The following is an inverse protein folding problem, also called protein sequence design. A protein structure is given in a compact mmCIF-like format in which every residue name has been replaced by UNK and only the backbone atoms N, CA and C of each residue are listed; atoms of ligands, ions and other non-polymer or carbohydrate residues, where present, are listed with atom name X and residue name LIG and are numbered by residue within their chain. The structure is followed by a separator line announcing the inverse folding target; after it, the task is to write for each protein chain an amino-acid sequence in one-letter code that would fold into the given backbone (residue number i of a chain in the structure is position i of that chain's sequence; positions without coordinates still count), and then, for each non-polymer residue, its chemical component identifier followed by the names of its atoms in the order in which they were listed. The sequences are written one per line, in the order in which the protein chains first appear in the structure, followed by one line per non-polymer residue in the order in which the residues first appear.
data_IF_675943746413
#
_entry.id   IF_675943746413
#
_cell.length_a   1.000
_cell.length_b   1.000
_cell.length_c   1.000
_cell.angle_alpha   90.00
_cell.angle_beta   90.00
_cell.angle_gamma   90.00
#
_symmetry.space_group_name_H-M   'P 1'
#
loop_
_entity.id
_entity.type
_entity.pdbx_description
1 polymer ?
#
# COMPACT_ATOMS: atom_id res chain seq x y z
N UNK A 1 -19.27 -6.25 6.09
CA UNK A 1 -18.44 -6.87 5.18
C UNK A 1 -17.70 -6.27 4.61
N UNK A 2 -16.38 -6.49 4.34
CA UNK A 2 -15.83 -5.84 3.09
C UNK A 2 -16.18 -6.83 1.74
N UNK A 3 -15.93 -6.33 0.78
CA UNK A 3 -16.09 -6.84 -0.47
C UNK A 3 -15.13 -7.42 -1.15
N UNK A 4 -15.02 -8.91 -1.76
CA UNK A 4 -13.74 -9.19 -2.19
C UNK A 4 -12.34 -8.51 -2.87
N UNK A 5 -13.29 -7.36 -3.54
CA UNK A 5 -12.35 -6.30 -4.39
C UNK A 5 -11.31 -5.66 -3.35
N UNK A 6 -11.55 -4.95 -2.06
CA UNK A 6 -10.96 -4.49 -1.03
C UNK A 6 -10.52 -5.41 -0.47
N UNK A 7 -10.67 -6.73 -0.10
CA UNK A 7 -10.06 -7.81 0.81
C UNK A 7 -8.55 -8.02 0.01
N UNK A 8 -8.91 -8.00 -1.82
CA UNK A 8 -7.58 -8.46 -2.55
C UNK A 8 -6.47 -7.44 -2.25
N UNK A 9 -7.34 -5.91 -2.47
CA UNK A 9 -6.42 -4.95 -1.96
C UNK A 9 -5.52 -4.73 -0.86
N UNK A 10 -6.19 -4.89 0.19
CA UNK A 10 -5.77 -5.02 1.60
C UNK A 10 -4.19 -6.05 1.46
N UNK A 11 -4.77 -7.20 1.05
CA UNK A 11 -3.80 -8.21 0.99
C UNK A 11 -2.85 -8.05 0.30
N UNK A 12 -2.71 -7.83 -1.03
CA UNK A 12 -1.86 -6.86 -1.99
C UNK A 12 -1.07 -5.56 -0.94
N UNK A 13 -1.49 -4.90 -0.65
CA UNK A 13 -0.78 -3.90 0.34
C UNK A 13 0.28 -4.49 1.30
N UNK A 14 -0.57 -5.42 2.25
CA UNK A 14 0.41 -6.15 3.08
C UNK A 14 1.46 -7.07 2.65
N UNK A 15 1.16 -7.34 1.49
CA UNK A 15 2.15 -8.51 1.21
C UNK A 15 3.62 -7.90 0.62
N UNK A 16 3.32 -6.57 0.01
CA UNK A 16 4.03 -5.74 -0.69
C UNK A 16 5.26 -4.81 0.62
N UNK A 17 4.00 -4.94 1.94
CA UNK A 17 4.90 -3.90 2.81
C UNK A 17 6.00 -5.42 3.72
N UNK A 18 4.85 -6.24 3.71
CA UNK A 18 6.31 -7.62 4.17
C UNK A 18 7.39 -7.87 2.87
N UNK A 19 7.57 -7.81 1.80
CA UNK A 19 8.62 -7.90 0.54
C UNK A 19 9.41 -6.85 0.95
N UNK A 20 9.22 -5.96 1.10
CA UNK A 20 9.86 -4.98 1.42
C UNK A 20 10.44 -4.56 2.93
N UNK A 21 10.08 -5.62 4.01
CA UNK A 21 10.38 -6.13 5.40
C UNK A 21 9.93 -4.27 5.86
N UNK A 22 9.29 -3.49 5.99
CA UNK A 22 8.30 -2.64 6.27
C UNK A 22 7.60 -2.94 7.57
N UNK A 23 8.30 -2.45 8.86
CA UNK A 23 7.35 -2.56 10.01
C UNK A 23 6.14 -2.28 9.97
N UNK A 24 5.59 -1.56 9.41
CA UNK A 24 4.17 -1.63 9.29
C UNK A 24 3.77 -0.89 8.00
N UNK A 25 2.50 -1.82 7.87
CA UNK A 25 1.47 -1.43 6.49
C UNK A 25 0.30 -0.36 7.09
N UNK A 26 0.63 1.06 6.18
CA UNK A 26 0.52 2.20 6.57
C UNK A 26 -0.72 2.61 5.66
N UNK A 27 -1.75 3.69 6.02
CA UNK A 27 -2.76 4.04 5.05
C UNK A 27 -2.27 4.48 3.52
N UNK A 28 -1.06 4.63 2.87
CA UNK A 28 -0.80 5.27 1.76
C UNK A 28 -0.15 4.07 1.47
N UNK A 29 0.22 2.70 1.71
CA UNK A 29 0.15 1.44 0.99
C UNK A 29 -1.16 0.83 0.65
N UNK A 30 -2.04 1.50 1.34
CA UNK A 30 -3.53 1.23 1.33
C UNK A 30 -4.39 1.94 -0.04
N UNK A 31 -3.76 3.52 -0.08
CA UNK A 31 -3.88 3.90 -1.43
C UNK A 31 -3.09 3.49 -2.39
N UNK A 32 -1.88 3.53 -2.16
CA UNK A 32 -1.46 3.01 -3.50
C UNK A 32 -1.76 1.32 -3.81
N UNK A 33 -1.98 0.47 -3.16
CA UNK A 33 -3.26 -0.75 -3.48
C UNK A 33 -4.67 -0.47 -4.19
N UNK A 34 -5.06 0.50 -3.31
CA UNK A 34 -7.02 1.01 -3.76
C UNK A 34 -6.28 1.79 -5.59
N UNK A 35 -5.07 2.18 -6.20
CA UNK A 35 -5.00 2.78 -7.46
C UNK A 35 -4.90 1.89 -8.32
N UNK A 36 -4.95 0.11 -7.94
CA UNK A 36 -5.12 -1.11 -8.93
C UNK A 36 -6.45 -1.52 -8.67
N UNK A 37 -7.18 -1.17 -7.96
CA UNK A 37 -8.72 -1.16 -7.30
C UNK A 37 -9.83 -1.00 -8.05
N UNK A 38 -10.78 -1.43 -9.33
CA UNK A 38 -11.40 -1.37 -10.28
C UNK A 38 -12.16 -0.07 -9.91
N UNK A 39 -12.92 -0.07 -8.40
CA UNK A 39 -13.61 0.62 -7.75
C UNK A 39 -13.47 2.16 -7.45
N UNK A 40 -12.03 2.20 -6.98
CA UNK A 40 -11.40 3.16 -6.03
C UNK A 40 -10.48 3.89 -7.45
N UNK A 41 -9.93 3.30 -8.65
CA UNK A 41 -9.40 3.67 -9.47
C UNK A 41 -10.53 4.25 -10.92
N UNK A 42 -11.74 3.79 -10.55
CA UNK A 42 -13.18 4.69 -11.32
C UNK A 42 -13.45 6.13 -11.06
N UNK A 43 -13.04 6.02 -9.54
CA UNK A 43 -13.45 7.39 -8.89
C UNK A 43 -12.33 8.29 -8.50
N UNK A 44 -11.45 7.86 -8.69
CA UNK A 44 -10.01 8.99 -9.04
C UNK A 44 -10.33 9.04 -10.23
N UNK A 45 -10.20 8.47 -11.36
CA UNK A 45 -10.14 8.50 -12.54
C UNK A 45 -11.61 9.90 -13.17
N UNK A 46 -12.79 9.71 -12.12
CA UNK A 46 -13.69 10.51 -12.47
C UNK A 46 -13.36 11.76 -11.84
N UNK A 47 -12.84 11.75 -10.68
CA UNK A 47 -11.83 13.17 -10.10
C UNK A 47 -10.80 13.79 -11.26
N UNK A 48 -10.14 13.13 -12.28
CA UNK A 48 -9.24 13.71 -13.12
C UNK A 48 -7.93 13.19 -12.73
N UNK A 49 -7.75 12.59 -11.29
CA UNK A 49 -6.32 12.48 -10.75
C UNK A 49 -5.83 12.33 -11.93
N UNK A 50 -4.21 12.25 -11.87
CA UNK A 50 -3.26 11.56 -12.47
C UNK A 50 -2.93 10.38 -11.87
N UNK A 51 -2.82 9.42 -12.27
CA UNK A 51 -2.54 7.85 -11.30
C UNK A 51 -1.60 8.12 -11.73
N UNK A 52 -0.97 8.03 -12.49
CA UNK A 52 0.37 7.75 -12.59
C UNK A 52 1.45 8.46 -11.87
N UNK A 53 1.68 10.03 -11.64
CA UNK A 53 2.41 10.91 -11.05
C UNK A 53 1.86 10.20 -9.23
N UNK A 54 0.53 10.02 -9.13
CA UNK A 54 0.07 9.98 -7.62
C UNK A 54 0.82 8.17 -7.00
N UNK A 55 0.91 7.76 -7.96
CA UNK A 55 1.23 5.98 -7.78
C UNK A 55 3.44 6.39 -7.82
N UNK A 56 4.08 7.36 -8.13
CA UNK A 56 5.35 7.67 -7.90
C UNK A 56 5.35 8.29 -6.73
N UNK A 57 4.32 9.37 -6.11
CA UNK A 57 4.44 10.30 -4.35
C UNK A 57 4.27 9.24 -3.85
N UNK A 58 3.29 8.24 -4.05
CA UNK A 58 3.05 6.77 -2.87
C UNK A 58 4.18 6.34 -2.80
N UNK A 59 4.56 5.37 -3.82
CA UNK A 59 6.00 5.32 -3.98
C UNK A 59 7.08 5.58 -2.82
N UNK A 60 7.49 7.12 -3.17
CA UNK A 60 8.91 7.48 -3.26
C UNK A 60 8.19 7.76 -1.80
N UNK A 61 7.30 8.16 -1.15
CA UNK A 61 6.71 8.65 0.05
C UNK A 61 7.11 7.43 1.45
N UNK A 62 6.56 5.93 0.94
CA UNK A 62 6.62 4.72 1.55
C UNK A 62 7.73 4.53 1.67
N UNK A 63 8.70 4.60 0.98
CA UNK A 63 10.34 4.14 0.93
C UNK A 63 11.27 4.88 1.80
N UNK A 64 10.72 6.34 1.69
CA UNK A 64 11.30 7.32 2.53
C UNK A 64 10.73 7.49 3.70
N UNK A 65 9.48 6.79 4.04
CA UNK A 65 8.86 7.39 5.84
C UNK A 65 8.91 6.46 6.62
N UNK A 66 8.69 4.94 5.91
CA UNK A 66 8.62 3.63 6.46
C UNK A 66 9.93 2.68 6.94
N UNK A 67 10.29 3.00 8.37
CA UNK A 67 10.84 1.97 8.48
C UNK A 67 11.02 0.97 8.57
N UNK A 68 12.35 0.12 7.99
CA UNK A 68 12.43 -1.51 7.49
C UNK A 68 12.97 -2.12 8.68
N UNK A 69 12.43 -3.68 8.86
CA UNK A 69 12.87 -4.35 9.85
C UNK A 69 14.31 -4.81 9.11
N UNK A 70 14.84 -4.30 10.88
CA UNK A 70 16.94 -5.06 10.80
C UNK A 70 16.80 -6.21 10.64
N UNK A 71 17.75 -6.85 9.88
CA UNK A 71 18.01 -7.83 9.82
C UNK A 71 18.02 -8.88 11.00
N UNK A 72 18.57 -8.24 11.66
CA UNK A 72 18.44 -9.38 13.01
C UNK A 72 17.04 -9.35 13.62
N UNK A 73 15.66 -8.67 13.40
CA UNK A 73 15.08 -9.40 13.70
C UNK A 73 14.16 -9.73 12.69
N UNK A 74 14.51 -11.15 12.79
CA UNK A 74 13.81 -12.24 11.58
C UNK A 74 12.91 -12.83 11.96
N UNK A 75 12.03 -13.06 13.30
CA UNK A 75 11.29 -13.11 13.61
C UNK A 75 9.91 -11.85 13.64
N UNK A 76 10.26 -10.91 13.25
CA UNK A 76 9.34 -10.10 13.21
C UNK A 76 8.77 -9.68 11.91
N UNK A 77 7.09 -9.23 12.26
CA UNK A 77 6.88 -9.39 10.73
C UNK A 77 6.25 -7.88 10.57
N UNK A 78 5.51 -7.24 9.64
CA UNK A 78 5.02 -6.54 9.09
C UNK A 78 3.62 -6.22 10.22
N UNK A 79 3.50 -4.63 10.88
CA UNK A 79 2.34 -4.27 11.62
C UNK A 79 1.35 -4.12 10.64
N UNK A 80 0.27 -3.84 11.15
CA UNK A 80 -1.28 -2.74 10.50
C UNK A 80 -0.70 -1.77 11.80
N UNK A 81 -0.89 -0.63 11.00
CA UNK A 81 -1.19 0.47 11.89
C UNK A 81 -2.64 1.49 11.70
#
# INVERSE_FOLDING_TARGET
MLNQELELSLNMAFARAREHRHEFMTVEHLLLALLSNPSAREALEACSVDLVALRQELEAFIEQTTPVLPASEEERDTQRR
#
